data_IF_146286223203
#
_entry.id   IF_146286223203
#
_cell.length_a   1.000
_cell.length_b   1.000
_cell.length_c   1.000
_cell.angle_alpha   90.00
_cell.angle_beta   90.00
_cell.angle_gamma   90.00
#
_symmetry.space_group_name_H-M   'P 1'
#
loop_
_entity.id
_entity.type
_entity.pdbx_description
1 polymer ?
#
# COMPACT_ATOMS: atom_id res chain seq x y z
N UNK A 1 -4.54 14.11 -2.64
CA UNK A 1 -4.07 15.19 -1.83
C UNK A 1 -4.35 16.10 -1.00
N UNK A 2 -4.48 15.73 0.44
CA UNK A 2 -5.53 16.17 1.63
C UNK A 2 -4.83 17.13 2.14
N UNK A 3 -3.74 17.30 2.16
CA UNK A 3 -3.40 18.36 3.23
C UNK A 3 -4.41 19.69 3.29
N UNK A 4 -4.16 19.93 4.64
CA UNK A 4 -4.46 21.39 4.78
C UNK A 4 -3.91 22.76 4.18
N UNK A 5 -2.85 22.85 4.97
CA UNK A 5 -2.06 23.92 3.72
C UNK A 5 -1.85 23.94 2.66
N UNK A 6 -1.69 24.68 1.54
CA UNK A 6 -1.86 24.72 0.39
C UNK A 6 -0.30 24.16 -0.13
N UNK A 7 0.77 24.71 0.83
CA UNK A 7 2.03 24.82 0.21
C UNK A 7 2.56 23.25 0.66
N UNK A 8 1.78 22.72 1.56
CA UNK A 8 2.26 21.10 2.06
C UNK A 8 1.55 20.35 0.81
N UNK A 9 0.24 20.74 0.20
CA UNK A 9 -0.41 19.74 -0.39
C UNK A 9 0.52 20.09 -1.68
N UNK A 10 1.13 20.55 -2.41
CA UNK A 10 2.30 21.13 -3.40
C UNK A 10 3.13 20.26 -3.06
N UNK A 11 4.08 20.01 -1.91
CA UNK A 11 5.21 19.99 -1.61
C UNK A 11 4.95 18.32 -1.60
N UNK A 12 4.02 17.86 -1.44
CA UNK A 12 3.29 16.53 -1.15
C UNK A 12 3.64 15.92 -2.38
N UNK A 13 2.90 16.47 -3.63
CA UNK A 13 3.13 16.05 -4.87
C UNK A 13 4.60 15.72 -5.40
N UNK A 14 5.50 16.56 -4.76
CA UNK A 14 6.90 15.95 -5.23
C UNK A 14 7.00 14.30 -4.82
N UNK A 15 7.38 14.03 -4.03
CA UNK A 15 7.12 12.08 -3.36
C UNK A 15 6.40 11.11 -4.52
N UNK A 16 5.12 12.20 -4.95
CA UNK A 16 4.13 11.13 -5.74
C UNK A 16 4.32 11.00 -7.05
N UNK A 17 4.85 12.26 -7.37
CA UNK A 17 5.46 12.25 -8.79
C UNK A 17 7.38 11.19 -9.04
N UNK A 18 7.88 11.69 -7.90
CA UNK A 18 9.18 10.59 -7.58
C UNK A 18 8.84 9.03 -8.38
N UNK A 19 7.57 8.98 -7.25
CA UNK A 19 6.96 7.12 -7.19
C UNK A 19 6.68 6.83 -8.98
N UNK A 20 5.93 7.51 -9.36
CA UNK A 20 5.87 7.28 -11.09
C UNK A 20 6.54 7.42 -11.92
N UNK A 21 7.79 8.52 -11.86
CA UNK A 21 8.63 8.46 -12.52
C UNK A 21 9.72 7.13 -11.92
N UNK A 22 9.61 6.45 -10.61
CA UNK A 22 10.39 4.64 -10.73
C UNK A 22 9.39 4.18 -11.68
N UNK A 23 8.32 4.26 -11.47
CA UNK A 23 7.18 3.04 -12.38
C UNK A 23 7.65 3.28 -13.89
N UNK A 24 7.73 4.52 -13.97
CA UNK A 24 7.85 4.71 -15.70
C UNK A 24 9.43 4.56 -15.94
N UNK A 25 10.42 4.72 -15.42
CA UNK A 25 11.81 3.91 -15.48
C UNK A 25 11.91 2.52 -15.62
N UNK A 26 11.39 1.76 -14.40
CA UNK A 26 11.34 0.46 -14.29
C UNK A 26 11.05 0.07 -15.53
N UNK A 27 9.65 0.44 -16.08
CA UNK A 27 8.64 -0.08 -16.93
C UNK A 27 9.44 -0.21 -18.64
N UNK A 28 10.37 1.18 -18.69
CA UNK A 28 10.80 1.29 -19.62
C UNK A 28 12.49 0.87 -19.75
N UNK A 29 13.03 0.67 -18.86
CA UNK A 29 14.55 -0.29 -18.52
C UNK A 29 13.98 -1.48 -18.60
N UNK A 30 12.73 -2.73 -18.00
CA UNK A 30 12.52 -3.83 -18.21
C UNK A 30 12.09 -4.00 -19.90
N UNK A 31 11.08 -3.35 -20.43
CA UNK A 31 10.66 -3.57 -21.48
C UNK A 31 11.57 -2.95 -22.42
N UNK A 32 11.89 -1.83 -22.68
CA UNK A 32 12.21 -0.82 -24.07
C UNK A 32 13.69 -1.46 -24.05
N UNK A 33 14.59 -1.62 -22.82
CA UNK A 33 15.74 -1.80 -23.03
C UNK A 33 16.32 -3.38 -22.67
N UNK A 34 15.96 -4.46 -21.62
CA UNK A 34 15.84 -5.38 -21.94
C UNK A 34 15.00 -6.28 -22.68
N UNK A 35 13.82 -6.56 -22.75
CA UNK A 35 12.88 -7.50 -23.33
C UNK A 35 13.05 -7.00 -24.86
N UNK A 36 13.00 -5.57 -25.11
CA UNK A 36 12.77 -5.35 -27.12
C UNK A 36 13.99 -5.26 -27.46
N UNK A 37 14.94 -4.55 -27.16
CA UNK A 37 16.53 -4.64 -27.32
C UNK A 37 17.68 -5.80 -26.98
N UNK A 38 17.23 -5.92 -25.91
CA UNK A 38 18.33 -7.11 -25.25
C UNK A 38 17.55 -8.97 -25.92
N UNK A 39 16.73 -8.79 -26.03
CA UNK A 39 15.99 -10.46 -25.46
C UNK A 39 15.97 -10.84 -27.95
N UNK A 40 15.55 -9.94 -28.30
CA UNK A 40 15.80 -9.80 -30.26
C UNK A 40 16.92 -10.48 -30.51
N UNK A 41 17.82 -10.32 -29.53
CA UNK A 41 19.55 -11.14 -29.90
C UNK A 41 19.88 -11.87 -28.90
N UNK A 42 19.20 -12.76 -27.87
CA UNK A 42 19.66 -13.70 -26.40
C UNK A 42 19.31 -15.05 -27.45
N UNK A 43 20.77 -15.47 -28.12
CA UNK A 43 20.07 -16.52 -29.46
C UNK A 43 19.69 -17.81 -28.61
N UNK A 44 19.47 -18.00 -26.97
CA UNK A 44 19.65 -19.39 -26.36
C UNK A 44 18.32 -19.21 -25.89
N UNK A 45 17.28 -18.00 -24.97
CA UNK A 45 16.14 -18.15 -25.07
C UNK A 45 14.94 -18.45 -25.36
N UNK A 46 14.06 -19.33 -25.31
CA UNK A 46 12.67 -19.36 -25.83
C UNK A 46 11.98 -18.64 -25.80
N UNK A 47 10.95 -18.25 -27.22
CA UNK A 47 10.45 -17.26 -27.14
C UNK A 47 9.20 -16.99 -25.95
N UNK A 48 8.84 -18.63 -25.79
CA UNK A 48 7.67 -18.54 -24.56
C UNK A 48 8.03 -18.06 -23.80
N UNK A 49 9.30 -18.28 -22.64
CA UNK A 49 10.23 -17.98 -21.68
C UNK A 49 9.98 -15.81 -21.92
N UNK A 50 10.57 -15.61 -23.22
CA UNK A 50 10.58 -14.13 -22.52
C UNK A 50 8.99 -14.01 -22.84
N UNK A 51 8.30 -14.21 -23.50
CA UNK A 51 6.76 -13.79 -23.47
C UNK A 51 6.09 -13.77 -22.14
N UNK A 52 6.16 -15.09 -21.32
CA UNK A 52 6.15 -15.22 -19.98
C UNK A 52 6.29 -13.99 -18.80
N UNK A 53 7.58 -13.70 -19.43
CA UNK A 53 8.69 -12.58 -18.45
C UNK A 53 8.00 -11.66 -18.87
N UNK A 54 8.01 -10.95 -19.70
CA UNK A 54 6.94 -9.64 -19.75
C UNK A 54 5.49 -8.94 -20.00
N UNK A 55 4.52 -11.21 -20.49
CA UNK A 55 3.34 -10.95 -19.38
C UNK A 55 3.43 -10.55 -18.07
N UNK A 56 3.94 -11.64 -16.71
CA UNK A 56 4.05 -11.43 -15.69
C UNK A 56 4.39 -9.95 -15.05
N UNK A 57 5.70 -9.69 -15.55
CA UNK A 57 6.13 -8.06 -15.20
C UNK A 57 5.15 -6.93 -15.15
N UNK A 58 4.03 -7.08 -16.83
CA UNK A 58 3.31 -6.19 -17.20
C UNK A 58 2.19 -6.12 -16.62
N UNK A 59 1.58 -7.49 -16.02
CA UNK A 59 0.30 -7.27 -15.13
C UNK A 59 0.91 -7.16 -13.70
N UNK A 60 1.41 -7.51 -13.04
CA UNK A 60 2.39 -6.78 -11.85
C UNK A 60 2.86 -5.56 -11.93
N UNK A 61 3.17 -5.30 -12.88
CA UNK A 61 3.19 -3.58 -12.82
C UNK A 61 2.58 -2.90 -13.04
N UNK A 62 1.01 -3.03 -13.65
CA UNK A 62 -0.13 -2.56 -14.16
C UNK A 62 -0.86 -2.71 -12.79
N UNK A 63 -1.20 -3.38 -11.73
CA UNK A 63 -1.91 -3.96 -10.90
C UNK A 63 -1.01 -3.11 -10.25
N UNK A 64 0.35 -3.01 -9.45
CA UNK A 64 0.78 -2.32 -8.66
C UNK A 64 0.65 -0.54 -8.77
N UNK A 65 0.67 -0.20 -10.22
CA UNK A 65 0.34 1.36 -10.34
C UNK A 65 -0.66 1.58 -10.28
N UNK A 66 -1.73 0.69 -10.79
CA UNK A 66 -3.20 0.93 -10.15
C UNK A 66 -3.68 1.07 -8.51
N UNK A 67 -2.99 0.19 -7.75
CA UNK A 67 -3.15 0.22 -6.46
C UNK A 67 -3.07 1.20 -6.14
N UNK A 68 -1.20 1.92 -6.36
CA UNK A 68 -0.68 3.31 -5.99
C UNK A 68 -1.41 4.37 -6.17
N UNK A 69 -1.87 4.35 -7.33
CA UNK A 69 -2.97 5.46 -7.77
C UNK A 69 -4.28 5.09 -7.01
N UNK A 70 -4.59 4.42 -7.17
CA UNK A 70 -5.82 4.08 -5.90
C UNK A 70 -5.50 4.69 -4.51
N UNK A 71 -4.68 4.63 -4.11
CA UNK A 71 -4.21 4.67 -2.84
C UNK A 71 -3.53 5.93 -2.42
N UNK A 72 -3.28 6.90 -3.38
CA UNK A 72 -2.98 8.10 -3.53
C UNK A 72 -4.11 9.04 -3.68
N UNK A 73 -4.51 8.95 -4.46
CA UNK A 73 -6.26 9.95 -4.90
C UNK A 73 -7.62 9.28 -4.32
N UNK A 74 -7.63 8.23 -3.74
CA UNK A 74 -9.32 7.98 -2.82
C UNK A 74 -8.95 8.39 -1.79
N UNK A 75 -10.35 8.88 -1.38
CA UNK A 75 -10.61 9.24 -0.05
C UNK A 75 -10.34 8.02 1.16
N UNK A 76 -9.05 8.83 2.24
CA UNK A 76 -9.02 7.14 3.28
C UNK A 76 -9.78 7.49 3.92
N UNK A 77 -11.22 7.74 4.17
CA UNK A 77 -11.97 7.44 5.09
C UNK A 77 -12.06 8.70 6.02
N UNK A 78 -12.23 9.80 5.32
CA UNK A 78 -12.83 11.39 6.12
C UNK A 78 -13.85 10.63 7.18
N UNK A 79 -14.00 11.48 8.31
CA UNK A 79 -15.66 10.87 9.16
C UNK A 79 -16.66 11.41 8.14
N UNK A 80 -17.91 10.98 7.81
CA UNK A 80 -19.24 11.00 6.91
C UNK A 80 -19.99 11.77 7.43
N UNK A 81 -20.34 12.92 7.20
CA UNK A 81 -21.35 14.03 7.47
C UNK A 81 -22.39 13.00 8.30
N UNK A 82 -22.98 12.32 7.80
CA UNK A 82 -24.10 11.68 7.95
C UNK A 82 -23.81 11.21 10.02
N UNK A 83 -22.53 10.72 10.17
CA UNK A 83 -22.27 10.40 11.31
C UNK A 83 -22.33 11.79 12.16
N UNK A 84 -21.26 12.76 11.63
CA UNK A 84 -21.91 13.77 12.35
C UNK A 84 -23.22 14.69 12.65
N UNK A 85 -23.79 14.05 11.86
CA UNK A 85 -25.19 14.93 12.49
C UNK A 85 -25.98 13.66 13.24
N UNK A 86 -25.51 12.28 13.26
CA UNK A 86 -26.51 11.44 14.06
C UNK A 86 -25.31 11.56 15.31
N UNK A 87 -24.34 11.87 15.64
CA UNK A 87 -23.98 12.02 17.15
C UNK A 87 -23.44 13.56 17.22
N UNK A 88 -24.01 14.71 16.70
CA UNK A 88 -24.23 16.07 17.07
C UNK A 88 -24.93 15.98 18.82
N UNK A 89 -23.82 16.64 19.36
CA UNK A 89 -24.56 16.77 20.90
C UNK A 89 -24.12 15.58 21.99
N UNK A 90 -23.95 14.29 21.25
CA UNK A 90 -23.18 13.42 21.99
C UNK A 90 -22.31 14.08 22.62
N UNK A 91 -22.13 13.35 24.71
CA UNK A 91 -21.19 13.12 25.39
C UNK A 91 -20.36 11.81 25.25
N UNK A 92 -19.23 12.54 24.19
CA UNK A 92 -17.97 11.49 24.10
C UNK A 92 -17.01 12.30 24.75
N UNK A 93 -16.31 11.56 25.62
CA UNK A 93 -14.97 11.41 26.13
C UNK A 93 -14.18 12.15 25.62
N UNK A 94 -13.30 13.36 25.77
CA UNK A 94 -11.95 13.60 25.12
C UNK A 94 -11.04 12.11 25.29
N UNK A 95 -11.02 11.95 24.29
CA UNK A 95 -9.79 10.89 23.71
C UNK A 95 -8.76 10.46 24.26
N UNK A 96 -8.00 12.05 25.19
CA UNK A 96 -6.83 12.32 26.18
C UNK A 96 -7.08 11.35 26.73
N UNK A 97 -7.33 10.58 27.64
CA UNK A 97 -7.96 9.22 28.70
C UNK A 97 -7.43 7.87 27.46
N UNK A 98 -7.08 8.29 26.38
CA UNK A 98 -6.53 6.45 25.94
C UNK A 98 -7.46 6.21 25.17
N UNK A 99 -7.64 4.43 24.77
CA UNK A 99 -7.79 3.95 23.70
C UNK A 99 -9.38 3.54 24.09
N UNK A 100 -10.18 3.50 23.44
CA UNK A 100 -11.71 4.34 23.66
C UNK A 100 -12.16 2.39 22.65
N UNK A 101 -12.20 1.08 22.91
CA UNK A 101 -12.62 0.52 21.96
C UNK A 101 -14.16 0.49 22.06
N UNK A 102 -15.12 0.00 20.66
CA UNK A 102 -16.35 0.37 20.56
C UNK A 102 -17.01 1.39 20.55
N UNK A 103 -16.17 2.81 21.54
CA UNK A 103 -16.98 4.17 21.97
C UNK A 103 -16.55 4.77 20.84
N UNK A 104 -17.49 5.95 20.25
CA UNK A 104 -16.92 7.08 20.45
C UNK A 104 -16.27 7.93 20.97
N UNK A 105 -15.58 8.81 20.30
CA UNK A 105 -14.95 9.59 21.68
C UNK A 105 -14.80 11.00 21.04
N UNK A 106 -14.43 12.31 21.16
CA UNK A 106 -14.63 13.74 20.55
C UNK A 106 -12.58 13.89 20.28
N UNK A 107 -12.59 14.21 19.03
CA UNK A 107 -11.72 15.38 18.56
C UNK A 107 -11.35 16.35 19.14
N UNK A 108 -10.29 16.73 19.73
CA UNK A 108 -9.87 18.37 20.35
C UNK A 108 -9.55 19.06 19.45
N UNK A 109 -9.04 18.37 18.03
CA UNK A 109 -9.22 19.61 16.76
C UNK A 109 -9.88 20.06 15.75
N UNK A 110 -10.76 18.98 15.81
CA UNK A 110 -11.82 19.20 14.81
C UNK A 110 -12.96 19.74 15.53
N UNK A 111 -12.95 19.29 16.95
CA UNK A 111 -14.33 19.52 17.84
C UNK A 111 -15.03 19.19 17.16
N UNK A 112 -15.29 17.84 17.01
CA UNK A 112 -16.32 16.78 16.34
C UNK A 112 -16.62 14.93 16.90
N UNK A 113 -17.69 14.88 17.13
CA UNK A 113 -17.81 12.74 17.38
C UNK A 113 -16.87 12.18 16.36
N UNK A 114 -16.22 11.54 16.80
CA UNK A 114 -14.87 10.59 16.03
C UNK A 114 -15.56 9.46 16.34
N UNK A 115 -16.04 8.15 15.32
CA UNK A 115 -16.27 6.77 15.32
C UNK A 115 -15.07 6.27 16.32
N UNK A 116 -15.40 5.22 16.63
CA UNK A 116 -13.92 4.34 17.01
C UNK A 116 -13.08 4.20 15.65
N UNK A 117 -11.88 3.86 16.59
CA UNK A 117 -10.73 3.49 15.47
C UNK A 117 -10.86 5.05 14.73
N UNK A 118 -11.16 6.24 14.75
CA UNK A 118 -10.10 6.99 13.63
C UNK A 118 -9.24 8.11 14.47
N UNK A 119 -8.48 8.70 14.01
CA UNK A 119 -7.62 8.83 14.20
C UNK A 119 -7.18 10.42 13.47
N UNK A 120 -7.01 11.67 14.23
CA UNK A 120 -6.83 13.14 13.44
C UNK A 120 -5.59 13.44 13.05
N UNK A 121 -5.32 13.15 11.34
CA UNK A 121 -4.09 13.51 10.71
C UNK A 121 -3.92 14.99 10.67
N UNK A 122 -2.72 15.54 11.52
CA UNK A 122 -2.28 17.11 11.16
C UNK A 122 -2.01 17.75 9.96
N UNK A 123 -1.77 16.82 8.82
CA UNK A 123 -1.38 17.19 7.59
C UNK A 123 -2.45 17.11 7.07
N UNK A 124 -3.38 16.33 6.78
CA UNK A 124 -4.57 16.50 6.33
C UNK A 124 -5.46 17.43 7.05
N UNK A 125 -5.44 17.22 8.06
CA UNK A 125 -6.41 18.40 8.81
C UNK A 125 -7.67 17.99 9.30
N UNK A 126 -7.74 16.75 9.36
CA UNK A 126 -9.26 15.98 9.64
C UNK A 126 -9.22 14.63 9.72
N UNK A 127 -9.90 14.16 10.46
CA UNK A 127 -10.34 13.15 11.35
C UNK A 127 -10.56 12.23 10.13
N UNK A 128 -9.66 11.00 10.19
CA UNK A 128 -9.65 9.57 9.18
C UNK A 128 -9.95 8.48 10.03
N UNK A 129 -11.08 7.65 9.31
CA UNK A 129 -11.54 6.42 9.89
C UNK A 129 -10.59 5.59 10.09
N UNK A 130 -10.55 4.42 11.15
CA UNK A 130 -9.41 3.70 10.86
C UNK A 130 -7.77 3.94 10.86
N UNK A 131 -7.66 4.91 11.14
CA UNK A 131 -6.30 5.67 10.39
C UNK A 131 -5.22 4.74 10.52
N UNK A 132 -4.09 4.64 9.79
CA UNK A 132 -3.04 4.04 9.83
C UNK A 132 -2.14 5.07 9.90
N UNK A 133 -1.42 5.68 9.06
CA UNK A 133 -0.48 6.68 8.94
C UNK A 133 -0.88 7.86 8.12
N UNK A 134 0.04 8.39 7.86
CA UNK A 134 -0.12 9.54 7.01
C UNK A 134 1.59 9.06 5.83
N UNK A 135 1.31 8.71 5.23
CA UNK A 135 2.18 8.00 3.71
C UNK A 135 2.58 9.58 3.08
N UNK A 136 4.27 10.12 2.68
CA UNK A 136 4.11 10.96 2.33
C UNK A 136 4.73 10.67 0.77
N UNK A 137 4.80 9.12 0.61
CA UNK A 137 5.09 8.44 -0.49
C UNK A 137 4.04 8.23 -1.61
N UNK A 138 2.44 8.24 -0.86
CA UNK A 138 1.33 8.26 -2.00
C UNK A 138 0.93 9.56 -1.47
N UNK A 139 1.14 10.69 -1.10
CA UNK A 139 0.83 12.32 -0.55
C UNK A 139 -0.44 11.98 0.04
N UNK A 140 -1.11 10.85 0.75
CA UNK A 140 -1.89 10.91 1.61
C UNK A 140 -2.04 9.87 2.62
N UNK A 141 -2.98 9.77 3.77
CA UNK A 141 -3.20 9.13 4.35
C UNK A 141 -3.61 7.79 4.07
N UNK A 142 -3.54 6.79 4.33
CA UNK A 142 -3.42 5.55 4.89
C UNK A 142 -4.81 4.79 6.17
N UNK A 143 -6.03 5.14 5.39
CA UNK A 143 -7.44 4.49 6.13
C UNK A 143 -8.45 3.53 5.63
N UNK A 144 -9.30 3.40 6.41
CA UNK A 144 -10.59 2.65 6.22
C UNK A 144 -10.78 2.28 4.80
N UNK A 145 -10.45 3.12 3.68
CA UNK A 145 -11.31 3.16 2.49
C UNK A 145 -9.90 2.99 1.52
N UNK A 146 -8.97 3.00 1.82
CA UNK A 146 -7.80 2.89 0.92
C UNK A 146 -6.70 2.11 1.33
N UNK A 147 -6.77 1.35 2.22
CA UNK A 147 -5.64 0.41 2.99
C UNK A 147 -5.81 -0.65 2.64
N UNK A 148 -6.75 -1.43 1.90
CA UNK A 148 -6.59 -2.19 1.15
C UNK A 148 -5.64 -2.23 -0.53
N UNK A 149 -5.61 -0.84 -0.69
CA UNK A 149 -4.92 -0.85 -2.18
C UNK A 149 -3.60 -0.20 -1.64
N UNK A 150 -2.78 0.18 -0.60
CA UNK A 150 -2.16 0.16 0.28
C UNK A 150 -0.96 -1.30 -0.34
N UNK A 151 -2.01 -1.83 0.79
CA UNK A 151 -1.39 -3.68 0.59
C UNK A 151 -1.20 -4.07 -0.20
N UNK A 152 -1.96 -3.69 -1.38
CA UNK A 152 -2.46 -4.41 -2.62
C UNK A 152 -1.01 -4.19 -3.29
N UNK A 153 -0.73 -2.84 -3.57
CA UNK A 153 0.34 -1.92 -4.45
C UNK A 153 1.72 -2.46 -3.65
N UNK A 154 1.97 -2.79 -2.37
CA UNK A 154 3.55 -3.12 -1.69
C UNK A 154 3.07 -4.66 -2.87
N UNK A 155 2.34 -5.34 -2.29
CA UNK A 155 2.37 -7.14 -3.33
C UNK A 155 2.84 -7.03 -4.45
N UNK A 156 1.84 -6.12 -5.32
CA UNK A 156 1.97 -6.18 -7.04
C UNK A 156 3.47 -5.68 -7.18
N UNK A 157 3.81 -4.93 -6.32
CA UNK A 157 5.27 -4.02 -6.40
C UNK A 157 6.54 -5.18 -6.25
N UNK A 158 6.41 -5.73 -5.29
CA UNK A 158 6.86 -7.33 -4.87
C UNK A 158 7.27 -7.86 -6.32
N UNK A 159 5.70 -8.44 -6.50
CA UNK A 159 5.78 -9.26 -7.75
C UNK A 159 6.63 -9.03 -8.90
N UNK A 160 6.40 -7.83 -9.11
CA UNK A 160 6.85 -6.74 -10.65
C UNK A 160 8.38 -6.85 -10.10
N UNK A 161 9.06 -6.50 -8.93
CA UNK A 161 10.07 -6.53 -8.76
C UNK A 161 11.33 -8.02 -8.64
N UNK A 162 10.35 -8.55 -8.34
CA UNK A 162 10.95 -10.48 -8.56
C UNK A 162 10.87 -10.48 -9.94
N UNK A 163 9.99 -10.61 -10.92
CA UNK A 163 10.27 -10.77 -12.05
C UNK A 163 10.87 -10.28 -12.74
N UNK A 164 11.53 -8.40 -12.23
CA UNK A 164 12.91 -8.30 -13.03
C UNK A 164 14.03 -8.54 -12.58
N UNK A 165 14.06 -8.83 -11.05
CA UNK A 165 15.07 -9.43 -10.89
C UNK A 165 15.60 -10.70 -10.75
N UNK A 166 14.91 -11.65 -10.75
CA UNK A 166 14.79 -12.65 -11.39
C UNK A 166 15.58 -13.11 -13.23
N UNK A 167 14.89 -11.87 -14.23
CA UNK A 167 15.20 -11.81 -15.45
C UNK A 167 16.47 -11.09 -15.44
N UNK A 168 17.24 -10.32 -14.22
CA UNK A 168 18.61 -9.38 -14.72
C UNK A 168 19.35 -10.42 -13.72
N UNK A 169 19.03 -11.31 -13.23
CA UNK A 169 20.23 -12.41 -12.62
C UNK A 169 21.25 -13.42 -13.25
N UNK A 170 20.83 -14.06 -14.31
CA UNK A 170 21.73 -14.44 -14.99
C UNK A 170 22.85 -13.62 -16.07
N UNK A 171 21.73 -12.83 -16.58
CA UNK A 171 22.19 -11.02 -17.04
C UNK A 171 23.79 -10.67 -16.39
N UNK A 172 23.45 -10.14 -15.00
CA UNK A 172 24.72 -9.58 -14.41
C UNK A 172 25.54 -10.85 -14.42
N UNK A 173 24.81 -11.92 -13.71
CA UNK A 173 26.04 -12.68 -13.51
C UNK A 173 26.58 -13.35 -14.29
N UNK A 174 26.50 -13.14 -15.36
CA UNK A 174 27.13 -13.25 -16.86
C UNK A 174 28.68 -11.97 -16.96
N UNK A 175 27.96 -10.95 -16.62
CA UNK A 175 28.69 -10.10 -16.54
C UNK A 175 30.45 -9.99 -15.61
N UNK A 176 29.74 -11.04 -14.75
CA UNK A 176 31.31 -11.04 -13.31
C UNK A 176 31.85 -12.20 -13.50
N UNK A 177 31.22 -13.16 -14.59
CA UNK A 177 31.99 -14.81 -14.85
C UNK A 177 32.91 -14.78 -15.50
N UNK A 178 34.36 -15.54 -15.26
CA UNK A 178 35.57 -15.84 -15.82
C UNK A 178 35.83 -16.40 -17.32
N UNK A 179 35.11 -15.63 -18.03
CA UNK A 179 34.68 -16.39 -19.46
C UNK A 179 34.45 -14.95 -19.97
N UNK A 180 35.19 -13.46 -19.96
CA UNK A 180 34.97 -12.00 -20.26
C UNK A 180 35.30 -12.19 -21.45
N UNK A 181 33.90 -11.82 -21.89
CA UNK A 181 33.60 -10.97 -23.23
C UNK A 181 33.52 -12.27 -24.37
N UNK A 182 31.78 -12.13 -24.83
CA UNK A 182 31.23 -11.78 -25.50
C UNK A 182 29.74 -11.42 -25.82
N UNK A 183 29.17 -10.76 -26.11
CA UNK A 183 28.15 -9.76 -25.75
C UNK A 183 26.69 -10.55 -26.39
N UNK A 184 25.99 -11.34 -24.84
CA UNK A 184 24.87 -11.74 -25.81
C UNK A 184 23.36 -11.62 -25.03
N UNK A 185 23.35 -10.19 -24.76
CA UNK A 185 22.08 -9.37 -24.69
C UNK A 185 22.24 -8.17 -25.94
N UNK A 186 22.56 -8.46 -26.97
CA UNK A 186 22.59 -7.33 -28.57
C UNK A 186 23.68 -5.95 -27.67
N UNK A 187 23.25 -5.26 -29.05
CA UNK A 187 24.26 -3.98 -29.02
C UNK A 187 24.04 -3.13 -28.07
N UNK A 188 23.47 -3.29 -26.81
CA UNK A 188 22.72 -2.68 -26.02
C UNK A 188 23.75 -1.16 -26.01
N UNK A 189 24.80 -1.00 -25.63
CA UNK A 189 25.87 -0.04 -25.64
C UNK A 189 25.82 0.07 -24.04
N UNK A 190 27.11 1.03 -23.67
CA UNK A 190 27.41 1.28 -22.37
C UNK A 190 25.97 2.02 -21.62
N UNK A 191 25.27 2.85 -22.49
CA UNK A 191 24.67 3.41 -21.82
C UNK A 191 23.29 2.58 -21.44
N UNK A 192 23.30 1.47 -22.74
CA UNK A 192 22.06 0.58 -22.08
C UNK A 192 22.10 -0.38 -21.30
N UNK A 193 22.77 -0.84 -20.90
CA UNK A 193 23.53 -1.78 -20.08
C UNK A 193 23.61 -0.59 -18.43
N UNK A 194 23.81 0.27 -18.18
CA UNK A 194 24.03 1.16 -17.12
C UNK A 194 22.83 1.32 -16.64
N UNK A 195 21.77 1.89 -18.14
CA UNK A 195 20.00 2.01 -17.58
C UNK A 195 19.30 0.77 -16.81
N UNK A 196 19.95 -0.60 -17.13
CA UNK A 196 19.21 -1.50 -17.22
C UNK A 196 19.85 -2.24 -15.72
N UNK A 197 20.90 -2.17 -15.90
CA UNK A 197 21.52 -2.51 -14.66
C UNK A 197 21.19 -1.61 -13.23
N UNK A 198 21.06 -0.16 -13.49
CA UNK A 198 20.27 0.78 -12.12
C UNK A 198 18.68 0.18 -12.26
N UNK A 199 17.87 -0.29 -13.26
CA UNK A 199 16.27 -0.58 -12.84
C UNK A 199 16.56 -1.81 -12.25
N UNK A 200 17.72 -3.12 -12.47
CA UNK A 200 17.47 -3.85 -11.75
C UNK A 200 18.00 -3.70 -10.16
N UNK A 201 19.11 -2.93 -10.00
CA UNK A 201 19.34 -2.26 -8.34
C UNK A 201 18.27 -1.76 -7.74
N UNK A 202 17.55 -0.94 -8.25
CA UNK A 202 16.48 -0.24 -7.88
C UNK A 202 15.27 -0.93 -7.57
N UNK A 203 15.26 -1.97 -8.21
CA UNK A 203 13.76 -3.18 -8.41
C UNK A 203 14.31 -3.59 -7.22
N UNK A 204 15.71 -4.48 -6.85
CA UNK A 204 16.24 -5.23 -5.87
C UNK A 204 15.69 -4.23 -4.60
N UNK A 205 16.06 -3.07 -4.60
CA UNK A 205 16.04 -2.63 -2.89
C UNK A 205 14.97 -1.87 -2.76
N UNK A 206 13.90 -2.01 -3.60
CA UNK A 206 12.78 -1.68 -3.59
C UNK A 206 11.96 -2.85 -2.90
N UNK A 207 12.03 -3.93 -3.53
CA UNK A 207 11.58 -5.13 -3.12
C UNK A 207 11.89 -5.66 -1.58
N UNK A 208 13.37 -5.31 -1.29
CA UNK A 208 13.59 -5.48 -0.17
C UNK A 208 12.78 -4.64 1.15
N UNK A 209 12.44 -3.47 0.74
CA UNK A 209 11.62 -2.02 1.41
C UNK A 209 10.66 -2.69 1.69
N UNK A 210 10.05 -2.59 0.66
CA UNK A 210 8.27 -3.10 0.32
C UNK A 210 7.82 -4.62 1.13
N UNK A 211 9.08 -5.84 0.95
CA UNK A 211 9.06 -6.77 1.42
C UNK A 211 8.53 -6.59 3.28
N UNK A 212 9.48 -5.80 4.18
CA UNK A 212 9.70 -5.52 4.93
C UNK A 212 8.24 -4.97 5.81
N UNK A 213 7.78 -3.78 4.47
CA UNK A 213 6.36 -3.60 4.84
C UNK A 213 5.76 -4.08 4.33
N UNK A 214 5.20 -5.03 3.80
CA UNK A 214 4.66 -6.09 3.22
C UNK A 214 4.21 -6.92 4.25
N UNK A 215 5.40 -7.57 4.98
CA UNK A 215 5.62 -7.83 5.78
C UNK A 215 4.94 -7.78 7.43
N UNK A 216 4.95 -6.34 7.79
CA UNK A 216 4.44 -5.43 9.04
C UNK A 216 3.01 -5.52 8.64
N UNK A 217 2.57 -5.03 7.33
CA UNK A 217 1.24 -4.72 7.44
C UNK A 217 0.31 -6.45 6.75
N UNK A 218 0.97 -7.00 6.86
CA UNK A 218 -0.09 -8.29 6.23
C UNK A 218 0.05 -8.77 8.56
N UNK A 219 0.99 -8.39 9.42
CA UNK A 219 1.33 -8.71 10.84
C UNK A 219 0.20 -8.13 11.15
N UNK A 220 -0.06 -6.65 11.34
CA UNK A 220 -0.85 -5.66 11.47
C UNK A 220 -2.53 -6.28 10.59
N UNK A 221 -2.34 -6.69 9.98
CA UNK A 221 -4.19 -7.16 9.29
C UNK A 221 -4.44 -8.60 9.75
N UNK A 222 -3.51 -9.28 9.89
CA UNK A 222 -3.49 -10.59 10.82
C UNK A 222 -4.13 -10.42 12.20
N UNK A 223 -3.53 -9.28 13.07
CA UNK A 223 -4.04 -9.21 14.76
C UNK A 223 -5.05 -7.96 14.83
N UNK A 224 -5.66 -7.58 13.42
CA UNK A 224 -6.32 -6.58 13.18
C UNK A 224 -6.33 -5.06 14.07
N UNK A 225 -5.01 -4.37 14.02
CA UNK A 225 -4.06 -3.55 14.43
C UNK A 225 -4.17 -2.51 13.36
N UNK A 226 -4.10 -1.08 14.04
CA UNK A 226 -3.18 -0.07 13.02
C UNK A 226 -2.19 -0.23 13.02
N UNK A 227 -0.98 0.46 12.99
CA UNK A 227 0.02 1.24 13.07
C UNK A 227 0.18 1.98 14.71
N UNK A 228 -1.26 3.11 14.50
CA UNK A 228 -1.16 3.56 15.69
C UNK A 228 -1.91 2.63 16.95
N UNK A 229 -2.89 1.47 16.29
CA UNK A 229 -3.55 1.09 17.62
C UNK A 229 -2.39 -0.11 18.46
N UNK A 230 -1.18 -0.16 17.58
CA UNK A 230 0.04 -1.04 18.26
C UNK A 230 0.72 -0.04 19.72
N UNK A 231 0.62 1.12 19.62
CA UNK A 231 1.04 1.87 20.93
C UNK A 231 0.07 1.56 21.89
N UNK A 232 -1.32 1.52 22.06
CA UNK A 232 -2.23 0.94 22.90
C UNK A 232 -1.79 -0.24 23.69
N UNK A 233 -1.90 -0.19 24.94
CA UNK A 233 -1.80 -1.05 25.93
C UNK A 233 -3.49 -2.14 25.65
N UNK A 234 -3.57 -2.77 26.31
CA UNK A 234 -4.59 -3.71 26.77
C UNK A 234 -4.75 -5.05 25.69
N UNK A 235 -6.13 -6.14 26.22
CA UNK A 235 -6.21 -6.96 24.96
C UNK A 235 -7.22 -6.06 23.85
N UNK A 236 -6.55 -7.03 22.18
CA UNK A 236 -7.13 -6.21 21.24
C UNK A 236 -8.74 -6.80 21.16
N UNK A 237 -9.70 -6.35 20.81
CA UNK A 237 -11.23 -5.97 20.73
C UNK A 237 -11.67 -6.67 19.98
N UNK A 238 -10.98 -5.87 18.29
CA UNK A 238 -11.44 -6.37 17.12
C UNK A 238 -10.50 -7.40 16.67
N UNK A 239 -9.95 -8.41 16.88
CA UNK A 239 -9.77 -9.62 16.47
C UNK A 239 -10.28 -10.51 16.79
N UNK A 240 -10.89 -10.66 15.43
CA UNK A 240 -11.82 -11.89 15.72
C UNK A 240 -11.21 -13.31 14.65
N UNK A 241 -10.13 -13.47 14.52
CA UNK A 241 -9.17 -14.50 13.89
C UNK A 241 -8.82 -13.94 12.38
N UNK A 242 -7.47 -14.60 11.65
CA UNK A 242 -7.46 -14.08 11.07
C UNK A 242 -7.94 -13.30 9.74
N UNK A 243 -8.91 -15.20 9.15
CA UNK A 243 -9.31 -14.55 8.49
C UNK A 243 -10.56 -13.27 8.17
N UNK A 244 -11.38 -13.02 9.39
CA UNK A 244 -12.40 -12.22 9.80
C UNK A 244 -11.72 -10.55 9.72
N UNK A 245 -10.34 -10.61 10.24
CA UNK A 245 -9.88 -9.83 10.30
C UNK A 245 -9.31 -8.90 9.34
N UNK A 246 -8.76 -9.97 8.19
CA UNK A 246 -8.47 -9.33 7.09
C UNK A 246 -10.02 -9.08 6.06
N UNK A 247 -10.67 -9.83 6.34
CA UNK A 247 -11.77 -9.56 5.76
C UNK A 247 -12.79 -7.95 6.35
N UNK A 248 -12.28 -7.70 7.73
CA UNK A 248 -13.02 -6.19 7.63
C UNK A 248 -11.92 -5.24 6.65
N UNK A 249 -10.84 -5.47 6.47
CA UNK A 249 -10.07 -4.37 6.09
C UNK A 249 -10.27 -4.11 4.11
N UNK A 250 -10.82 -5.93 3.99
CA UNK A 250 -10.82 -5.92 2.16
C UNK A 250 -12.04 -6.39 1.86
N UNK A 251 -13.05 -6.85 2.97
CA UNK A 251 -14.26 -7.14 2.67
C UNK A 251 -14.68 -8.80 2.61
N UNK A 252 -15.36 -9.73 2.44
CA UNK A 252 -15.85 -10.55 2.67
C UNK A 252 -14.73 -11.04 1.08
N UNK A 253 -14.38 -12.27 1.29
CA UNK A 253 -13.36 -13.48 0.33
C UNK A 253 -13.67 -13.04 -0.73
N UNK A 254 -13.49 -12.88 -1.79
CA UNK A 254 -13.87 -12.90 -3.13
C UNK A 254 -13.21 -12.27 -4.43
N UNK A 255 -13.13 -12.32 -5.40
CA UNK A 255 -12.10 -11.57 -6.23
C UNK A 255 -11.53 -10.22 -6.31
N UNK A 256 -12.76 -9.23 -5.99
CA UNK A 256 -12.03 -8.07 -5.73
C UNK A 256 -11.01 -8.07 -4.54
N UNK A 257 -10.55 -9.07 -3.53
CA UNK A 257 -9.22 -9.11 -2.70
C UNK A 257 -8.19 -8.63 -3.38
N UNK A 258 -7.72 -9.10 -4.53
CA UNK A 258 -7.26 -9.12 -5.81
C UNK A 258 -7.11 -7.85 -6.47
N UNK A 259 -8.27 -7.30 -6.74
CA UNK A 259 -8.18 -5.97 -7.55
C UNK A 259 -8.33 -4.59 -6.72
N UNK A 260 -7.87 -3.76 -7.20
CA UNK A 260 -8.07 -2.32 -6.51
C UNK A 260 -9.22 -1.38 -6.82
N UNK A 261 -9.81 -2.32 -6.39
CA UNK A 261 -11.29 -2.10 -6.22
C UNK A 261 -12.05 -2.01 -4.85
N UNK A 262 -13.10 -1.28 -4.94
CA UNK A 262 -14.02 -1.16 -3.60
C UNK A 262 -14.46 -2.65 -3.28
N UNK A 263 -14.72 -3.43 -2.59
CA UNK A 263 -15.26 -4.44 -1.93
C UNK A 263 -16.82 -4.41 -1.61
N UNK A 264 -16.72 -5.79 -2.87
CA UNK A 264 -18.61 -6.04 -3.31
C UNK A 264 -19.18 -6.24 -2.26
N UNK A 265 -18.59 -6.83 -0.84
CA UNK A 265 -19.05 -6.93 0.27
C UNK A 265 -18.29 -6.36 1.45
N UNK A 266 -18.43 -5.41 1.85
CA UNK A 266 -17.60 -4.42 2.93
C UNK A 266 -18.13 -5.21 4.18
N UNK A 267 -17.29 -5.61 5.15
CA UNK A 267 -18.19 -5.74 6.53
C UNK A 267 -18.29 -4.48 7.41
N UNK A 268 -17.81 -3.58 7.22
CA UNK A 268 -18.23 -2.51 7.88
C UNK A 268 -18.20 -0.99 7.11
N UNK A 269 -18.77 0.18 7.55
CA UNK A 269 -18.60 1.71 6.60
C UNK A 269 -17.70 2.07 7.37
N UNK A 270 -16.30 1.53 8.37
CA UNK A 270 -15.67 2.04 8.62
C UNK A 270 -15.51 3.17 9.68
N UNK A 271 -17.04 3.29 10.78
CA UNK A 271 -17.68 3.85 12.01
C UNK A 271 -17.78 3.10 12.41
N UNK A 272 -17.97 1.78 12.53
CA UNK A 272 -18.14 0.75 13.35
C UNK A 272 -17.70 -0.89 13.11
N UNK A 273 -16.78 -1.30 14.33
CA UNK A 273 -16.33 -2.55 14.09
C UNK A 273 -17.06 -3.69 15.12
N UNK A 274 -16.79 -3.18 16.41
CA UNK A 274 -17.81 -3.92 16.93
C UNK A 274 -19.33 -3.96 17.45
N UNK A 275 -20.16 -4.92 17.92
CA UNK A 275 -21.33 -4.98 18.46
C UNK A 275 -21.31 -4.77 19.48
N UNK A 276 -21.96 -3.57 20.16
CA UNK A 276 -21.60 -3.38 21.94
C UNK A 276 -22.74 -4.33 22.48
N UNK A 277 -23.42 -4.73 21.79
CA UNK A 277 -24.28 -6.05 22.38
C UNK A 277 -23.75 -7.33 22.76
N UNK A 278 -22.82 -7.30 22.21
CA UNK A 278 -21.67 -8.64 22.73
C UNK A 278 -20.09 -7.78 23.81
N UNK A 279 -20.43 -6.75 23.76
CA UNK A 279 -19.14 -6.24 25.06
C UNK A 279 -19.70 -6.64 26.11
N UNK A 280 -18.70 -7.49 26.69
CA UNK A 280 -19.13 -7.87 27.94
C UNK A 280 -19.27 -6.72 29.11
N UNK A 281 -20.67 -6.51 29.92
CA UNK A 281 -20.65 -5.03 30.25
C UNK A 281 -19.78 -5.07 31.76
N UNK A 282 -18.45 -6.10 32.04
CA UNK A 282 -17.77 -5.82 32.81
C UNK A 282 -16.31 -5.26 32.28
N UNK A 283 -15.99 -5.56 31.02
CA UNK A 283 -14.97 -4.71 30.47
C UNK A 283 -15.16 -3.20 30.44
N UNK A 284 -16.24 -2.47 31.27
CA UNK A 284 -16.02 -1.08 31.57
C UNK A 284 -15.35 -0.39 32.81
N UNK A 285 -14.01 -0.84 32.93
CA UNK A 285 -13.02 -0.02 33.83
C UNK A 285 -11.74 0.30 33.33
#
# INVERSE_FOLDING_TARGET
>A
MYAKNPLIRVASAGPVLLILGVFCFEWYAFNCIFMLRGLGRWKGEAIEVAFFRAFFFNAFWLLAIWSFLRCAFSDPGFVPRWWLDQNQGCRTEPSYFGWMPGRPSSCGKCEVPRPERAHHCSICGKCVLRMDHHCPWVGNCVGAYNHKYFILMLFYGILAAMTYGSSAAPVLAAMFGKGGGHWTIGNLGVKGWGLFSMGAVLAASLCLAMSILFLSHLWLMAVNRTSIEVAYAGRNPYSKGVSENAAQLCGRFGIDWLLPIPSFRPMTDGCKYIDYNRVDPECGV
#
